data_IF_304574284999
#
_entry.id   IF_304574284999
#
_cell.length_a   1.000
_cell.length_b   1.000
_cell.length_c   1.000
_cell.angle_alpha   90.00
_cell.angle_beta   90.00
_cell.angle_gamma   90.00
#
_symmetry.space_group_name_H-M   'P 1'
#
loop_
_entity.id
_entity.type
_entity.pdbx_description
1 polymer ?
#
# COMPACT_ATOMS: atom_id res chain seq x y z
N UNK A 1 -1.36 -23.96 6.52
CA UNK A 1 -1.06 -22.97 5.93
C UNK A 1 -0.48 -22.84 7.31
N UNK A 2 0.73 -21.88 6.32
CA UNK A 2 1.82 -21.77 7.70
C UNK A 2 2.15 -20.11 7.96
N UNK A 3 1.49 -20.09 9.08
CA UNK A 3 1.33 -18.62 9.88
C UNK A 3 2.76 -17.98 9.95
N UNK A 4 3.70 -18.72 10.47
CA UNK A 4 5.20 -18.26 10.23
C UNK A 4 6.15 -17.71 9.24
N UNK A 5 5.66 -18.31 7.79
CA UNK A 5 5.88 -17.54 6.85
C UNK A 5 5.77 -16.47 6.28
N UNK A 6 4.26 -16.15 6.55
CA UNK A 6 3.63 -14.99 6.30
C UNK A 6 3.99 -14.02 7.23
N UNK A 7 4.86 -13.59 8.81
CA UNK A 7 4.75 -13.39 9.74
C UNK A 7 6.40 -13.08 8.96
N UNK A 8 7.39 -13.64 8.88
CA UNK A 8 8.60 -13.43 8.44
C UNK A 8 8.29 -12.51 7.06
N UNK A 9 7.53 -12.82 6.01
CA UNK A 9 7.77 -12.21 5.16
C UNK A 9 6.99 -10.70 4.81
N UNK A 10 6.04 -10.44 6.06
CA UNK A 10 5.80 -9.09 6.67
C UNK A 10 6.77 -8.48 7.27
N UNK A 11 7.58 -9.10 8.02
CA UNK A 11 8.72 -8.00 8.69
C UNK A 11 9.61 -7.52 7.98
N UNK A 12 10.31 -8.30 6.66
CA UNK A 12 11.27 -7.74 5.96
C UNK A 12 10.94 -6.56 4.83
N UNK A 13 9.26 -7.07 4.64
CA UNK A 13 8.91 -5.49 4.22
C UNK A 13 8.60 -4.52 4.67
N UNK A 14 8.42 -4.67 5.79
CA UNK A 14 8.05 -3.51 6.66
C UNK A 14 10.12 -2.64 7.13
N UNK A 15 10.57 -3.85 7.36
CA UNK A 15 12.28 -3.16 7.32
C UNK A 15 12.88 -2.58 6.06
N UNK A 16 12.45 -3.00 4.55
CA UNK A 16 12.54 -2.31 3.44
C UNK A 16 11.97 -1.13 3.10
N UNK A 17 10.33 -1.07 3.79
CA UNK A 17 10.35 0.13 3.50
C UNK A 17 10.42 1.60 4.64
N UNK A 18 10.94 0.63 5.52
CA UNK A 18 11.70 1.83 6.82
C UNK A 18 12.88 2.23 5.84
N UNK A 19 13.75 1.16 5.40
CA UNK A 19 15.39 1.35 4.65
C UNK A 19 14.32 2.32 3.50
N UNK A 20 13.89 2.55 2.69
CA UNK A 20 13.48 3.09 1.62
C UNK A 20 13.06 4.63 2.47
N UNK A 21 12.53 4.32 3.75
CA UNK A 21 12.11 6.28 4.10
C UNK A 21 13.27 6.81 4.64
N UNK A 22 14.42 5.94 5.26
CA UNK A 22 15.48 6.30 5.70
C UNK A 22 16.03 6.68 4.75
N UNK A 23 16.58 5.81 3.28
CA UNK A 23 17.51 6.30 2.49
C UNK A 23 17.17 7.58 1.60
N UNK A 24 15.97 8.25 1.29
CA UNK A 24 15.60 8.68 0.30
C UNK A 24 15.59 10.56 1.11
N UNK A 25 15.97 10.13 2.14
CA UNK A 25 15.98 11.68 3.32
C UNK A 25 14.70 12.14 3.44
N UNK A 26 13.88 11.44 3.87
CA UNK A 26 12.66 11.34 4.67
C UNK A 26 12.52 11.34 5.67
N UNK A 27 13.85 12.08 6.25
CA UNK A 27 14.09 12.03 7.58
C UNK A 27 13.02 13.13 8.86
N UNK A 28 12.54 14.29 8.33
CA UNK A 28 11.65 14.52 8.55
C UNK A 28 10.08 14.33 8.43
N UNK A 29 9.50 13.14 7.67
CA UNK A 29 8.16 12.86 7.63
C UNK A 29 8.43 12.10 9.32
N UNK A 30 7.68 12.89 10.16
CA UNK A 30 7.46 12.21 11.46
C UNK A 30 6.38 10.80 10.70
N UNK A 31 6.69 9.98 11.84
CA UNK A 31 5.62 8.59 11.72
C UNK A 31 4.33 9.20 11.73
N UNK A 32 3.56 10.32 12.53
CA UNK A 32 2.65 11.10 12.20
C UNK A 32 2.20 12.14 11.21
N UNK A 33 2.47 12.45 10.53
CA UNK A 33 2.86 12.82 9.38
C UNK A 33 2.12 12.31 7.83
N UNK A 34 1.86 11.24 7.82
CA UNK A 34 1.43 10.03 7.52
C UNK A 34 -0.30 10.05 7.86
N UNK A 35 -0.98 10.78 7.26
CA UNK A 35 -2.12 11.00 7.31
C UNK A 35 -3.15 9.34 6.52
N UNK A 36 -2.68 9.48 5.23
CA UNK A 36 -3.55 8.25 4.29
C UNK A 36 -2.54 7.36 3.58
N UNK A 37 -2.72 6.08 3.00
CA UNK A 37 -2.34 5.00 2.61
C UNK A 37 -2.68 4.72 1.16
N UNK A 38 -2.29 4.32 0.43
CA UNK A 38 -2.77 3.79 -0.87
C UNK A 38 -1.62 2.69 -1.26
N UNK A 39 -2.22 1.56 -1.38
CA UNK A 39 -0.93 0.22 -2.09
C UNK A 39 -1.77 -0.34 -3.34
N UNK A 40 -1.07 0.15 -4.29
CA UNK A 40 -1.43 -0.59 -5.74
C UNK A 40 -0.98 -1.96 -6.00
N UNK A 41 -1.46 -2.84 -6.04
CA UNK A 41 -1.78 -3.75 -6.21
C UNK A 41 -1.43 -5.09 -4.67
N UNK A 42 -2.25 -5.00 -3.86
CA UNK A 42 -2.60 -5.08 -2.67
C UNK A 42 -2.82 -6.35 -2.19
N UNK A 43 -3.46 -6.83 -3.42
CA UNK A 43 -3.60 -8.46 -3.45
C UNK A 43 -5.21 -8.56 -2.25
N UNK A 44 -5.00 -9.23 -1.44
CA UNK A 44 -5.44 -9.80 0.12
C UNK A 44 -5.62 -8.32 0.98
N UNK A 45 -4.89 -7.24 1.06
CA UNK A 45 -4.60 -6.35 1.88
C UNK A 45 -4.12 -6.74 2.82
N UNK A 46 -3.46 -7.52 3.60
CA UNK A 46 -2.75 -8.20 4.72
C UNK A 46 -1.53 -7.28 5.07
N UNK A 47 -0.97 -7.20 3.99
CA UNK A 47 0.45 -6.26 4.00
C UNK A 47 0.30 -4.63 4.10
N UNK A 48 -1.18 -4.12 3.29
CA UNK A 48 -1.50 -2.74 3.35
C UNK A 48 -2.12 -2.31 4.65
N UNK A 49 -2.40 -3.45 5.70
CA UNK A 49 -3.49 -3.17 6.84
C UNK A 49 -2.18 -2.83 7.70
N UNK A 50 -1.16 -4.20 7.53
CA UNK A 50 0.19 -3.64 8.38
C UNK A 50 0.58 -2.38 8.38
N UNK A 51 1.24 -2.00 7.37
CA UNK A 51 1.96 -0.92 6.80
C UNK A 51 0.86 0.26 7.27
N UNK A 52 -0.30 0.56 6.97
CA UNK A 52 -1.29 1.55 7.72
C UNK A 52 -1.36 1.64 9.15
N UNK A 53 -1.20 -0.03 9.94
CA UNK A 53 -1.15 0.11 11.31
C UNK A 53 0.35 0.65 11.35
N UNK A 54 1.48 0.67 11.06
CA UNK A 54 2.63 1.23 11.57
C UNK A 54 2.66 2.52 11.19
N UNK A 55 1.96 2.98 10.82
CA UNK A 55 1.73 4.55 10.47
C UNK A 55 0.23 4.94 11.46
N UNK A 56 -0.20 4.18 12.75
CA UNK A 56 -1.42 4.71 12.86
C UNK A 56 -2.53 5.14 12.42
N UNK A 57 -2.75 4.63 10.93
CA UNK A 57 -4.19 4.89 10.73
C UNK A 57 -5.69 4.09 10.89
N UNK A 58 -6.34 4.51 11.14
CA UNK A 58 -7.40 4.40 10.90
C UNK A 58 -8.04 3.55 9.53
N UNK A 59 -8.81 2.51 9.46
CA UNK A 59 -9.47 2.11 8.64
C UNK A 59 -9.81 2.61 6.81
N UNK A 60 -10.88 3.73 7.51
CA UNK A 60 -11.05 4.69 6.77
C UNK A 60 -9.97 5.51 5.67
N UNK A 61 -8.55 5.60 6.30
CA UNK A 61 -7.70 6.09 5.66
C UNK A 61 -6.57 5.12 4.94
N UNK A 62 -6.74 3.47 4.99
CA UNK A 62 -6.02 2.61 4.51
C UNK A 62 -6.56 2.30 3.27
N UNK A 63 -6.12 2.19 2.07
CA UNK A 63 -6.93 2.35 0.41
C UNK A 63 -6.09 1.13 -0.22
N UNK A 64 -6.08 0.17 -0.48
CA UNK A 64 -5.71 -0.94 -1.07
C UNK A 64 -5.99 -1.11 -2.17
N UNK A 65 -5.77 -0.80 -3.84
CA UNK A 65 -6.02 -1.57 -4.98
C UNK A 65 -5.68 -2.87 -5.73
N UNK A 66 -6.68 -3.19 -6.15
CA UNK A 66 -6.51 -4.59 -7.06
C UNK A 66 -7.64 -4.65 -7.97
N UNK A 67 -7.31 -5.49 -8.74
CA UNK A 67 -7.73 -6.04 -9.79
C UNK A 67 -9.16 -7.07 -9.51
N UNK A 68 -8.83 -7.56 -8.36
CA UNK A 68 -9.63 -8.47 -7.28
C UNK A 68 -10.32 -7.91 -6.31
N UNK A 69 -11.43 -8.39 -6.12
CA UNK A 69 -12.09 -7.94 -4.78
C UNK A 69 -11.79 -8.80 -3.94
N UNK A 70 -11.23 -7.86 -3.01
CA UNK A 70 -10.56 -8.64 -1.53
C UNK A 70 -11.70 -8.18 0.10
N UNK A 71 -11.95 -8.73 0.30
CA UNK A 71 -12.44 -8.47 1.89
C UNK A 71 -12.20 -8.60 3.40
N UNK A 72 -10.81 -7.72 3.01
CA UNK A 72 -9.91 -7.38 4.14
C UNK A 72 -10.87 -6.13 4.78
N UNK A 73 -11.27 -6.66 6.57
CA UNK A 73 -12.33 -5.27 7.06
C UNK A 73 -11.17 -4.52 7.81
N UNK A 74 -9.33 -4.62 7.84
CA UNK A 74 -8.70 -3.59 8.09
C UNK A 74 -8.75 -2.50 7.39
N UNK A 75 -9.12 -2.49 5.94
CA UNK A 75 -8.69 -1.50 4.57
C UNK A 75 -10.35 -1.14 4.24
N UNK A 76 -10.09 -0.02 3.48
CA UNK A 76 -10.81 0.47 2.09
C UNK A 76 -10.24 -0.57 0.64
N UNK A 77 -10.90 -0.80 0.49
CA UNK A 77 -10.64 -2.02 -1.05
C UNK A 77 -11.48 -0.82 -2.02
N UNK A 78 -10.25 -1.10 -3.11
CA UNK A 78 -10.66 -0.34 -4.09
C UNK A 78 -10.22 -1.24 -5.61
N UNK A 79 -11.59 -1.32 -6.06
CA UNK A 79 -11.42 -2.10 -7.89
C UNK A 79 -10.82 -1.44 -8.17
N UNK A 80 -10.08 -2.08 -8.84
CA UNK A 80 -9.17 -1.33 -10.21
C UNK A 80 -9.43 -2.01 -11.59
N UNK A 81 -9.92 -1.42 -12.58
CA UNK A 81 -10.24 -1.44 -14.28
C UNK A 81 -9.09 -0.96 -14.51
N UNK A 82 -8.25 -2.28 -15.42
CA UNK A 82 -7.04 -2.25 -15.87
C UNK A 82 -7.27 -1.16 -16.92
N UNK A 83 -8.57 -0.79 -17.91
CA UNK A 83 -8.60 -0.07 -18.85
C UNK A 83 -8.97 1.53 -18.17
N UNK A 84 -9.19 1.72 -17.11
CA UNK A 84 -9.26 2.87 -16.90
C UNK A 84 -7.79 3.67 -16.14
N UNK A 85 -7.35 4.63 -16.42
CA UNK A 85 -5.86 5.89 -15.96
C UNK A 85 -6.19 6.16 -14.49
N UNK A 86 -7.26 5.99 -14.33
CA UNK A 86 -7.65 7.01 -13.26
C UNK A 86 -8.29 6.22 -11.87
N UNK A 87 -7.94 6.37 -10.86
CA UNK A 87 -8.44 5.67 -10.02
C UNK A 87 -9.30 6.59 -9.29
N UNK A 88 -10.47 6.46 -8.62
CA UNK A 88 -10.94 7.77 -8.13
C UNK A 88 -10.79 6.94 -6.50
N UNK A 89 -10.22 8.16 -5.22
CA UNK A 89 -10.14 7.79 -4.37
C UNK A 89 -11.24 8.79 -3.91
N UNK A 90 -12.00 9.85 -4.52
CA UNK A 90 -12.44 11.04 -4.26
C UNK A 90 -12.06 12.10 -3.68
N UNK A 91 -12.28 13.14 -2.66
CA UNK A 91 -11.49 14.02 -2.21
C UNK A 91 -10.21 13.98 -0.89
N UNK A 92 -9.43 12.17 -0.96
CA UNK A 92 -8.83 12.26 -0.49
C UNK A 92 -7.15 12.55 -1.11
N UNK A 93 -6.79 13.32 -0.96
CA UNK A 93 -5.31 13.48 -1.25
C UNK A 93 -4.75 11.89 -0.29
N UNK A 94 -3.73 11.33 -1.15
CA UNK A 94 -3.22 10.34 -0.53
C UNK A 94 -1.39 10.96 0.02
N UNK A 95 -1.06 10.60 0.68
CA UNK A 95 0.27 10.86 1.68
C UNK A 95 1.16 9.91 1.33
N UNK A 96 0.81 9.03 0.92
CA UNK A 96 1.87 7.71 0.72
C UNK A 96 1.32 6.80 -0.17
N UNK A 97 2.00 6.07 -1.18
CA UNK A 97 1.35 5.71 -2.53
C UNK A 97 2.35 4.25 -2.03
N UNK A 98 2.49 3.42 -2.15
CA UNK A 98 3.26 1.77 -2.48
C UNK A 98 2.69 1.50 -3.96
N UNK A 99 3.87 0.48 -4.85
CA UNK A 99 3.54 -0.72 -5.57
C UNK A 99 4.24 -1.59 -5.11
N UNK A 100 4.08 -2.84 -3.86
CA UNK A 100 5.10 -3.53 -3.41
C UNK A 100 4.55 -4.44 -4.68
N UNK A 101 6.04 -4.77 -5.36
CA UNK A 101 6.00 -6.20 -6.64
C UNK A 101 4.88 -6.17 -7.24
N UNK A 102 4.28 -4.99 -7.85
CA UNK A 102 2.75 -4.63 -8.36
C UNK A 102 3.37 -3.96 -10.14
N UNK A 103 4.19 -3.53 -10.49
CA UNK A 103 4.74 -2.58 -11.36
C UNK A 103 5.07 -3.40 -12.86
N UNK A 104 5.39 -4.70 -12.45
CA UNK A 104 6.28 -5.47 -13.73
C UNK A 104 4.50 -5.91 -14.30
N UNK A 105 3.00 -6.11 -13.40
CA UNK A 105 2.30 -6.02 -14.23
C UNK A 105 1.45 -4.90 -15.34
N UNK A 106 1.90 -3.91 -14.74
CA UNK A 106 1.96 -2.52 -16.22
C UNK A 106 2.49 -2.47 -17.04
N UNK A 107 1.73 -2.62 -18.12
CA UNK A 107 2.11 -2.66 -19.43
C UNK A 107 2.41 -1.47 -19.60
N UNK A 108 3.83 -1.19 -20.63
CA UNK A 108 4.32 0.19 -20.98
C UNK A 108 5.23 0.75 -20.01
N UNK A 109 5.12 0.55 -18.68
CA UNK A 109 5.58 1.71 -17.43
C UNK A 109 7.20 1.89 -17.83
N UNK A 110 7.88 1.86 -18.68
CA UNK A 110 9.06 2.64 -19.28
C UNK A 110 9.06 3.44 -19.71
N UNK A 111 7.51 4.01 -20.28
CA UNK A 111 6.66 4.95 -21.00
C UNK A 111 6.78 6.19 -20.59
N UNK A 112 6.41 6.11 -19.37
CA UNK A 112 6.53 7.57 -18.17
C UNK A 112 7.69 8.08 -17.62
#
# INVERSE_FOLDING_TARGET
HDCKLERSLITKYLHFIHGIMIIARIGEFSKDSIKSYFDLGCGNGLITAQIGKYFNLSKENIFGGDVFNSNNPQITFVSIDENQSTIDLGDQSVHLITCLVTLHHIPNIEKF
#
